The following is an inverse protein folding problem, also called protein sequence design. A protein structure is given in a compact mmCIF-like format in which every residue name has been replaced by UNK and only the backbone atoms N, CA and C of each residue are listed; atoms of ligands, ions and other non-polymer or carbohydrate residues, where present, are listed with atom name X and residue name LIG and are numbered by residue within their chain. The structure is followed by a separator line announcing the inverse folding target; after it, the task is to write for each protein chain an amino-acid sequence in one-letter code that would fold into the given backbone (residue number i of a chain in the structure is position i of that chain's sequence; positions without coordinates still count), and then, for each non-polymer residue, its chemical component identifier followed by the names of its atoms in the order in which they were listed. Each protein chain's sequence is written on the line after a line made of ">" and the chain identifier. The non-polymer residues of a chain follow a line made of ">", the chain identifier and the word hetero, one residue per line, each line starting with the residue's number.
data_IF_465405499777
#
_entry.id   IF_465405499777
#
_cell.length_a   1.000
_cell.length_b   1.000
_cell.length_c   1.000
_cell.angle_alpha   90.00
_cell.angle_beta   90.00
_cell.angle_gamma   90.00
#
_symmetry.space_group_name_H-M   'P 1'
#
loop_
_entity.id
_entity.type
_entity.pdbx_description
1 polymer ?
#
# COMPACT_ATOMS: atom_id res chain seq x y z
N UNK A 1 -35.71 17.91 16.88
CA UNK A 1 -34.58 16.97 17.73
C UNK A 1 -34.82 15.98 17.96
N UNK A 2 -35.19 15.24 16.80
CA UNK A 2 -34.86 13.54 16.86
C UNK A 2 -34.19 12.88 15.86
N UNK A 3 -33.42 13.56 14.78
CA UNK A 3 -32.37 12.89 14.38
C UNK A 3 -30.60 13.07 14.86
N UNK A 4 -30.44 14.39 15.63
CA UNK A 4 -29.07 14.14 15.94
C UNK A 4 -29.08 12.85 17.44
N UNK A 5 -30.16 12.50 17.64
CA UNK A 5 -30.23 11.38 18.96
C UNK A 5 -30.12 9.85 17.94
N UNK A 6 -30.86 9.73 16.73
CA UNK A 6 -30.70 9.02 15.76
C UNK A 6 -29.19 8.42 15.17
N UNK A 7 -28.20 9.65 14.99
CA UNK A 7 -27.26 9.63 14.59
C UNK A 7 -26.38 8.88 15.38
N UNK A 8 -26.70 9.57 16.90
CA UNK A 8 -25.72 8.67 18.03
C UNK A 8 -25.86 7.17 18.54
N UNK A 9 -27.32 7.08 18.60
CA UNK A 9 -27.49 5.71 18.18
C UNK A 9 -27.20 4.73 17.45
N UNK A 10 -26.78 5.40 15.99
CA UNK A 10 -26.33 4.72 15.12
C UNK A 10 -24.87 3.91 15.05
N UNK A 11 -24.32 5.22 15.61
CA UNK A 11 -22.37 5.60 16.16
C UNK A 11 -22.38 4.27 16.72
N UNK A 12 -23.37 4.52 18.04
CA UNK A 12 -22.91 3.24 18.83
C UNK A 12 -23.41 2.05 19.06
N UNK A 13 -23.63 1.85 18.17
CA UNK A 13 -24.79 0.53 17.49
C UNK A 13 -23.23 -0.50 16.81
N UNK A 14 -22.70 0.71 15.90
CA UNK A 14 -21.59 0.22 14.89
C UNK A 14 -20.30 -0.34 15.71
N UNK A 15 -20.21 0.97 16.96
CA UNK A 15 -18.98 0.36 17.98
C UNK A 15 -18.66 -0.72 18.69
N UNK A 16 -20.68 -1.05 19.19
CA UNK A 16 -21.00 -2.41 19.77
C UNK A 16 -20.74 -3.65 18.77
N UNK A 17 -20.95 -3.43 17.48
CA UNK A 17 -20.69 -4.43 16.46
C UNK A 17 -19.26 -4.95 16.53
N UNK A 18 -18.14 -3.81 16.30
CA UNK A 18 -17.14 -4.00 16.16
C UNK A 18 -16.10 -4.53 17.24
N UNK A 19 -16.44 -4.17 18.64
CA UNK A 19 -16.11 -5.12 19.82
C UNK A 19 -16.91 -5.99 20.09
N UNK A 20 -17.54 -6.69 19.03
CA UNK A 20 -18.25 -8.25 19.34
C UNK A 20 -17.78 -8.93 18.32
N UNK A 21 -16.75 -8.84 16.91
CA UNK A 21 -16.44 -9.37 16.10
C UNK A 21 -15.43 -10.36 17.09
N UNK A 22 -15.44 -11.30 16.98
CA UNK A 22 -14.65 -12.78 17.14
C UNK A 22 -12.67 -12.67 16.34
N UNK A 23 -12.00 -12.10 17.04
CA UNK A 23 -10.34 -11.86 16.13
C UNK A 23 -10.17 -13.56 15.64
N UNK A 24 -10.67 -13.93 14.30
CA UNK A 24 -10.14 -15.49 13.92
C UNK A 24 -8.91 -15.44 13.28
N UNK A 25 -7.95 -14.89 14.06
CA UNK A 25 -6.50 -14.61 13.97
C UNK A 25 -5.58 -15.33 14.58
N UNK A 26 -5.82 -15.28 16.02
CA UNK A 26 -5.37 -15.18 17.33
C UNK A 26 -5.28 -17.36 17.60
N UNK A 27 -6.13 -17.97 16.37
CA UNK A 27 -6.23 -19.52 17.21
C UNK A 27 -5.43 -20.81 16.51
N UNK A 28 -4.09 -20.14 15.75
CA UNK A 28 -3.25 -21.31 15.17
C UNK A 28 -2.05 -21.38 15.52
N UNK A 29 -1.50 -20.84 16.84
CA UNK A 29 -0.07 -20.55 17.03
C UNK A 29 -0.04 -21.30 18.76
N UNK A 30 -0.77 -21.98 19.00
CA UNK A 30 -0.42 -22.50 20.49
C UNK A 30 -0.51 -23.92 20.14
N UNK A 31 0.17 -24.91 19.13
CA UNK A 31 0.63 -26.50 18.97
C UNK A 31 2.21 -25.85 18.64
N UNK A 32 3.16 -27.01 19.64
CA UNK A 32 4.59 -27.12 19.21
C UNK A 32 5.20 -26.49 20.25
N UNK A 33 5.43 -25.62 20.91
CA UNK A 33 6.91 -26.13 22.07
C UNK A 33 7.19 -27.44 23.23
N UNK A 34 7.30 -27.96 23.08
CA UNK A 34 8.50 -28.85 23.95
C UNK A 34 8.93 -30.27 23.33
N UNK A 35 10.02 -29.68 23.65
CA UNK A 35 10.86 -30.89 23.98
C UNK A 35 12.09 -30.90 24.78
N UNK A 36 13.10 -31.34 25.91
CA UNK A 36 13.64 -32.77 24.92
C UNK A 36 13.57 -33.91 25.90
N UNK A 37 14.00 -35.38 25.81
CA UNK A 37 14.41 -36.27 26.48
C UNK A 37 14.53 -37.80 25.83
N UNK A 38 15.72 -38.42 26.31
CA UNK A 38 16.39 -39.53 25.45
C UNK A 38 16.07 -41.34 25.49
N UNK A 39 15.88 -41.53 24.70
CA UNK A 39 16.64 -42.99 25.04
C UNK A 39 17.50 -43.95 23.48
N UNK A 40 18.00 -44.76 23.65
CA UNK A 40 19.02 -45.80 22.65
C UNK A 40 18.41 -46.76 22.78
N UNK A 41 19.67 -47.33 21.27
CA UNK A 41 18.75 -48.85 21.23
C UNK A 41 18.24 -48.63 19.83
N UNK A 42 18.72 -49.74 18.53
CA UNK A 42 19.76 -50.38 18.40
C UNK A 42 19.66 -50.88 17.04
N UNK A 43 20.51 -51.18 16.33
CA UNK A 43 21.26 -52.66 15.01
C UNK A 43 20.50 -52.50 13.76
N UNK A 44 21.85 -51.98 13.48
CA UNK A 44 22.31 -53.53 12.45
C UNK A 44 20.84 -54.19 11.17
N UNK A 45 21.15 -53.08 9.83
CA UNK A 45 21.75 -54.64 9.00
C UNK A 45 22.19 -53.29 7.65
N UNK A 46 23.38 -53.52 7.02
CA UNK A 46 23.62 -53.11 6.03
C UNK A 46 24.10 -54.59 5.45
N UNK A 47 24.17 -55.03 4.13
CA UNK A 47 25.39 -55.40 3.20
C UNK A 47 24.80 -54.70 1.78
N UNK A 48 25.54 -55.34 0.90
CA UNK A 48 27.00 -54.79 0.56
C UNK A 48 27.00 -54.28 -1.12
N UNK A 49 28.04 -53.53 -1.30
CA UNK A 49 28.74 -53.00 -2.46
C UNK A 49 29.29 -54.50 -2.95
N UNK A 50 29.66 -54.37 -4.26
CA UNK A 50 30.57 -54.85 -5.15
C UNK A 50 30.17 -55.52 -6.16
N UNK A 51 31.07 -55.85 -7.86
CA UNK A 51 31.85 -54.80 -8.20
C UNK A 51 31.67 -54.59 -9.68
N UNK A 52 32.81 -53.69 -10.32
CA UNK A 52 32.94 -53.49 -11.77
C UNK A 52 33.52 -54.83 -12.76
N UNK A 53 32.38 -54.87 -14.22
CA UNK A 53 32.80 -55.42 -15.14
C UNK A 53 33.12 -54.55 -16.21
N UNK A 54 34.23 -55.08 -17.07
CA UNK A 54 34.76 -54.45 -18.16
C UNK A 54 34.60 -54.49 -19.50
N UNK A 55 34.26 -54.14 -20.63
CA UNK A 55 34.18 -53.96 -22.03
C UNK A 55 32.96 -54.89 -22.75
N UNK A 56 32.19 -54.57 -24.04
CA UNK A 56 32.98 -54.60 -25.04
C UNK A 56 31.78 -53.30 -26.30
N UNK A 57 32.39 -53.54 -27.18
CA UNK A 57 31.91 -51.87 -28.40
C UNK A 57 31.07 -53.58 -29.64
N UNK A 58 29.31 -52.91 -29.65
CA UNK A 58 29.34 -52.82 -31.32
C UNK A 58 27.71 -52.60 -31.14
N UNK A 59 27.14 -51.50 -31.94
CA UNK A 59 26.21 -50.77 -32.74
C UNK A 59 25.03 -52.27 -32.96
N UNK A 60 23.68 -51.94 -32.65
CA UNK A 60 22.55 -51.65 -33.81
C UNK A 60 21.07 -51.42 -33.41
N UNK A 61 20.84 -50.46 -33.72
CA UNK A 61 19.56 -50.56 -33.81
C UNK A 61 18.23 -50.94 -33.11
N UNK A 62 17.06 -50.24 -33.32
CA UNK A 62 15.83 -50.02 -32.75
C UNK A 62 14.92 -50.02 -31.14
N UNK A 63 14.59 -49.19 -30.71
CA UNK A 63 13.45 -49.56 -30.00
C UNK A 63 12.81 -48.08 -29.97
N UNK A 64 11.55 -47.93 -30.52
CA UNK A 64 10.92 -46.67 -30.08
C UNK A 64 9.79 -46.71 -28.97
N UNK A 65 9.74 -45.55 -28.19
CA UNK A 65 9.00 -45.12 -27.14
C UNK A 65 9.09 -45.04 -25.86
N UNK A 66 9.06 -43.90 -25.26
CA UNK A 66 8.84 -43.54 -24.10
C UNK A 66 8.78 -41.97 -23.86
N UNK A 67 8.50 -40.87 -23.91
CA UNK A 67 7.73 -39.82 -23.28
C UNK A 67 9.33 -39.12 -22.56
N UNK A 68 9.40 -37.86 -23.97
CA UNK A 68 9.78 -36.35 -23.48
C UNK A 68 8.62 -35.61 -23.55
N UNK A 69 7.96 -35.78 -22.03
CA UNK A 69 7.65 -34.35 -22.20
C UNK A 69 8.32 -33.04 -22.05
N UNK A 70 7.83 -32.48 -23.38
CA UNK A 70 8.67 -31.39 -23.59
C UNK A 70 8.05 -30.33 -21.92
N UNK A 71 8.58 -30.10 -21.07
CA UNK A 71 8.21 -28.88 -20.28
C UNK A 71 8.37 -27.64 -20.88
N UNK A 72 7.26 -26.95 -21.06
CA UNK A 72 6.98 -25.73 -21.62
C UNK A 72 7.50 -24.72 -21.02
N UNK A 73 8.93 -24.37 -21.30
CA UNK A 73 8.90 -22.98 -20.13
C UNK A 73 8.49 -22.31 -20.42
N UNK A 74 7.33 -21.83 -19.49
CA UNK A 74 6.72 -20.48 -19.34
C UNK A 74 7.74 -19.37 -19.65
N UNK A 75 7.41 -18.79 -20.91
CA UNK A 75 8.39 -17.42 -21.24
C UNK A 75 8.12 -16.55 -19.87
N UNK A 76 9.40 -16.67 -19.08
CA UNK A 76 10.10 -15.99 -17.90
C UNK A 76 9.10 -14.45 -17.98
N UNK A 77 8.07 -14.21 -17.22
CA UNK A 77 7.54 -12.72 -17.20
C UNK A 77 8.67 -11.76 -16.76
N UNK A 78 9.40 -10.82 -17.86
CA UNK A 78 9.91 -9.56 -17.41
C UNK A 78 9.16 -8.83 -16.79
N UNK A 79 9.58 -8.38 -15.50
CA UNK A 79 8.84 -7.73 -14.77
C UNK A 79 9.58 -6.25 -15.26
N UNK A 80 9.13 -4.91 -15.70
CA UNK A 80 9.87 -3.85 -15.35
C UNK A 80 10.21 -3.99 -13.77
N UNK A 81 10.49 -2.75 -13.98
CA UNK A 81 11.18 -1.98 -12.10
C UNK A 81 9.75 -0.96 -11.51
N UNK A 82 8.75 -0.99 -12.47
CA UNK A 82 7.55 -0.09 -12.41
C UNK A 82 6.65 -0.64 -11.59
N UNK A 83 6.18 -1.80 -12.70
CA UNK A 83 5.43 -3.04 -12.33
C UNK A 83 5.72 -3.90 -10.85
N UNK A 84 7.09 -4.09 -11.09
CA UNK A 84 7.73 -4.63 -9.98
C UNK A 84 7.26 -3.64 -8.44
N UNK A 85 7.37 -2.14 -8.61
CA UNK A 85 6.86 -1.31 -7.36
C UNK A 85 5.54 -1.14 -7.50
N UNK A 86 4.96 -1.25 -8.31
CA UNK A 86 3.61 -1.58 -8.41
C UNK A 86 3.22 -3.14 -7.23
N UNK A 87 3.75 -4.45 -7.42
CA UNK A 87 3.32 -5.18 -6.93
C UNK A 87 3.73 -5.01 -5.44
N UNK A 88 5.21 -4.35 -5.28
CA UNK A 88 5.56 -4.22 -3.57
C UNK A 88 4.82 -3.27 -2.96
N UNK A 89 4.39 -2.34 -3.62
CA UNK A 89 3.38 -1.55 -2.37
C UNK A 89 2.33 -1.65 -2.29
N UNK A 90 1.49 -2.65 -3.27
CA UNK A 90 0.17 -3.52 -2.65
C UNK A 90 0.83 -4.47 -1.64
N UNK A 91 1.69 -5.08 -2.06
CA UNK A 91 2.66 -6.12 -0.48
C UNK A 91 2.49 -5.35 0.84
N UNK A 92 2.94 -3.90 0.40
CA UNK A 92 2.99 -3.06 1.57
C UNK A 92 2.35 -2.00 2.20
N UNK A 93 1.05 -2.09 1.36
CA UNK A 93 -0.32 -1.53 1.99
C UNK A 93 -0.91 -2.44 2.69
N UNK A 94 -1.20 -4.31 2.25
CA UNK A 94 -1.71 -4.99 2.91
C UNK A 94 -1.08 -5.88 4.47
N UNK A 95 0.78 -5.73 4.31
CA UNK A 95 1.05 -6.12 5.41
C UNK A 95 1.96 -5.25 6.63
N UNK A 96 1.83 -4.26 5.80
CA UNK A 96 2.43 -2.74 6.59
C UNK A 96 3.97 -3.37 5.92
N UNK A 97 4.89 -1.74 5.73
CA UNK A 97 6.54 -2.28 5.00
C UNK A 97 6.99 -2.51 6.03
N UNK A 98 7.00 -2.55 7.22
CA UNK A 98 8.31 -3.46 8.42
C UNK A 98 8.04 -5.21 8.54
N UNK A 99 6.44 -4.89 8.41
CA UNK A 99 6.09 -6.24 8.20
C UNK A 99 6.28 -7.67 7.05
N UNK A 100 6.54 -6.74 5.64
CA UNK A 100 6.75 -7.40 4.31
C UNK A 100 7.85 -7.57 3.99
N UNK A 101 8.00 -8.83 3.71
CA UNK A 101 9.58 -9.35 3.20
C UNK A 101 9.82 -8.89 1.32
N UNK A 102 11.25 -9.42 0.90
CA UNK A 102 11.39 -9.55 -0.44
C UNK A 102 10.94 -10.62 -0.93
N UNK A 103 10.46 -11.80 -0.29
CA UNK A 103 9.64 -13.24 -1.06
C UNK A 103 8.74 -12.95 -0.66
N UNK A 104 7.77 -11.86 0.33
CA UNK A 104 6.37 -12.03 -0.15
C UNK A 104 5.95 -11.44 -1.53
N UNK A 105 7.23 -9.73 -1.87
CA UNK A 105 6.93 -9.08 -2.92
C UNK A 105 7.28 -10.49 -4.47
N UNK A 106 8.35 -10.93 -4.13
CA UNK A 106 8.68 -12.31 -5.32
C UNK A 106 7.42 -13.10 -5.65
N UNK A 107 7.06 -13.70 -4.77
CA UNK A 107 5.77 -14.03 -4.46
C UNK A 107 4.47 -13.43 -5.14
N UNK A 108 4.19 -12.61 -4.91
CA UNK A 108 3.20 -11.98 -5.24
C UNK A 108 3.49 -11.29 -7.08
N UNK A 109 4.79 -11.02 -7.02
CA UNK A 109 4.89 -10.66 -8.66
C UNK A 109 5.08 -12.51 -9.24
N UNK A 110 5.10 -13.49 -8.56
CA UNK A 110 5.33 -14.61 -9.16
C UNK A 110 7.19 -14.74 -10.06
N UNK A 111 7.72 -13.97 -9.38
CA UNK A 111 9.07 -14.33 -9.98
C UNK A 111 9.93 -14.50 -8.70
N UNK A 112 11.33 -15.10 -9.12
CA UNK A 112 12.13 -15.62 -7.89
C UNK A 112 12.89 -14.35 -7.50
N UNK A 113 12.70 -14.64 -5.74
CA UNK A 113 13.43 -13.31 -5.29
C UNK A 113 14.48 -12.95 -6.04
N UNK A 114 15.53 -13.39 -6.17
CA UNK A 114 17.29 -13.34 -7.29
C UNK A 114 16.87 -12.82 -8.56
N UNK A 115 15.54 -12.79 -9.29
CA UNK A 115 15.29 -11.85 -10.47
C UNK A 115 14.89 -10.35 -9.80
N UNK A 116 14.65 -10.52 -8.77
CA UNK A 116 14.24 -9.07 -8.44
C UNK A 116 15.15 -8.17 -7.96
N UNK A 117 16.46 -9.05 -7.40
CA UNK A 117 17.55 -8.26 -7.48
C UNK A 117 18.69 -7.56 -8.47
N UNK A 118 18.34 -8.19 -9.62
CA UNK A 118 18.88 -7.44 -10.45
C UNK A 118 18.32 -6.25 -11.26
N UNK A 119 17.25 -5.92 -10.56
CA UNK A 119 16.36 -4.68 -10.68
C UNK A 119 16.76 -3.42 -9.41
N UNK A 120 16.54 -4.10 -8.55
CA UNK A 120 17.07 -3.05 -7.14
C UNK A 120 17.55 -4.18 -5.75
N UNK A 121 18.69 -2.55 -5.37
CA UNK A 121 19.23 -2.84 -4.32
C UNK A 121 18.23 -3.93 -2.86
N UNK A 122 17.01 -3.32 -3.15
CA UNK A 122 16.27 -4.22 -2.10
C UNK A 122 14.82 -3.48 -1.68
N UNK A 123 14.27 -3.83 -0.49
CA UNK A 123 13.35 -3.38 -0.62
C UNK A 123 12.83 -1.82 -0.41
N UNK A 124 14.34 -1.11 0.51
CA UNK A 124 13.74 0.25 0.46
C UNK A 124 13.94 1.02 -1.15
N UNK A 125 14.59 0.50 -1.59
CA UNK A 125 14.48 1.24 -3.56
C UNK A 125 13.14 1.15 -3.83
N UNK A 126 11.88 0.30 -3.70
CA UNK A 126 10.93 -0.52 -4.26
C UNK A 126 10.12 0.83 -3.50
N UNK A 127 10.34 1.22 -1.99
CA UNK A 127 9.41 1.96 -1.30
C UNK A 127 10.02 3.44 -1.49
N UNK A 128 11.36 3.95 -1.55
CA UNK A 128 11.52 4.98 -2.36
C UNK A 128 11.37 5.26 -3.48
N UNK A 129 11.15 4.92 -4.61
CA UNK A 129 10.19 4.79 -5.94
C UNK A 129 8.76 5.08 -5.64
N UNK A 130 8.40 4.17 -4.83
CA UNK A 130 6.82 4.26 -4.48
C UNK A 130 6.24 5.77 -3.82
N UNK A 131 7.11 6.04 -3.00
CA UNK A 131 6.74 7.28 -2.25
C UNK A 131 7.32 8.27 -3.02
N UNK A 132 8.23 8.63 -3.90
CA UNK A 132 8.18 9.57 -4.92
C UNK A 132 7.31 9.75 -5.73
N UNK A 133 7.02 8.52 -6.74
CA UNK A 133 5.51 8.77 -7.22
C UNK A 133 4.37 9.23 -6.86
N UNK A 134 4.10 8.80 -5.47
CA UNK A 134 3.14 9.50 -4.90
C UNK A 134 2.90 10.92 -4.19
N UNK A 135 4.14 11.18 -4.39
CA UNK A 135 4.64 12.56 -3.64
C UNK A 135 4.53 13.29 -4.93
N UNK A 136 5.41 12.87 -6.03
CA UNK A 136 5.21 14.11 -7.22
C UNK A 136 3.77 14.01 -8.02
N UNK A 137 2.99 12.83 -7.78
CA UNK A 137 1.46 12.66 -7.93
C UNK A 137 0.99 14.16 -7.27
N UNK A 138 0.91 14.48 -6.36
CA UNK A 138 0.44 15.38 -5.12
C UNK A 138 1.02 16.87 -5.32
N UNK A 139 2.31 16.74 -5.63
CA UNK A 139 3.02 18.03 -5.49
C UNK A 139 2.80 18.38 -7.12
N UNK A 140 2.87 17.43 -8.26
CA UNK A 140 2.18 18.26 -9.55
C UNK A 140 0.75 18.80 -9.31
N UNK A 141 -0.16 18.68 -8.56
CA UNK A 141 -1.18 19.33 -8.58
C UNK A 141 -1.36 20.89 -8.37
N UNK A 142 0.27 21.30 -7.58
CA UNK A 142 0.29 22.60 -6.95
C UNK A 142 1.06 23.52 -8.39
N UNK A 143 1.51 22.89 -9.40
CA UNK A 143 1.68 23.34 -10.78
C UNK A 143 0.58 23.55 -11.50
N UNK A 144 -0.42 22.35 -11.44
CA UNK A 144 -2.11 22.77 -12.49
C UNK A 144 -2.64 24.62 -12.46
N UNK A 145 -2.81 25.09 -13.86
CA UNK A 145 -2.70 26.24 -13.86
C UNK A 145 -4.48 26.75 -12.59
N UNK A 146 -5.04 25.85 -12.52
CA UNK A 146 -5.96 26.07 -11.64
C UNK A 146 -5.88 26.10 -9.92
N UNK A 147 -4.48 25.46 -9.59
CA UNK A 147 -4.30 25.84 -8.91
C UNK A 147 -3.39 26.99 -7.83
N UNK A 148 -2.88 27.47 -9.18
CA UNK A 148 -2.02 29.02 -9.16
C UNK A 148 -2.74 30.06 -9.58
N UNK A 149 -3.77 30.24 -10.13
CA UNK A 149 -4.52 31.46 -10.61
C UNK A 149 -5.78 31.94 -9.80
N UNK A 150 -6.51 32.58 -10.15
CA UNK A 150 -7.54 33.34 -9.85
C UNK A 150 -7.78 33.12 -7.86
N UNK A 151 -8.67 33.44 -7.20
CA UNK A 151 -9.07 33.51 -6.15
C UNK A 151 -8.81 32.40 -5.21
N UNK A 152 -7.95 32.78 -4.11
CA UNK A 152 -7.39 31.44 -2.76
C UNK A 152 -8.42 30.64 -3.03
N UNK A 153 -9.64 30.66 -2.78
CA UNK A 153 -10.79 29.51 -2.35
C UNK A 153 -10.79 28.90 -3.46
N UNK A 154 -10.97 28.91 -4.91
CA UNK A 154 -11.08 28.07 -5.87
C UNK A 154 -10.19 27.30 -6.01
N UNK A 155 -8.47 28.04 -6.04
CA UNK A 155 -7.28 27.55 -6.10
C UNK A 155 -7.30 26.54 -4.75
N UNK A 156 -7.60 26.62 -3.69
CA UNK A 156 -8.39 25.25 -2.57
C UNK A 156 -9.21 24.56 -3.17
N UNK A 157 -9.93 24.85 -3.32
CA UNK A 157 -11.07 24.11 -4.39
C UNK A 157 -10.77 22.76 -4.67
N UNK A 158 -10.10 23.13 -6.03
CA UNK A 158 -9.43 22.71 -7.24
C UNK A 158 -8.56 21.30 -6.31
N UNK A 159 -7.20 22.09 -5.48
CA UNK A 159 -6.25 21.39 -4.83
C UNK A 159 -7.32 20.12 -4.14
N UNK A 160 -8.41 20.44 -3.44
CA UNK A 160 -8.61 19.06 -2.38
C UNK A 160 -9.63 18.19 -3.32
N UNK A 161 -10.12 18.49 -4.55
CA UNK A 161 -10.40 17.87 -5.25
C UNK A 161 -9.65 16.65 -6.27
N UNK A 162 -7.99 17.55 -6.63
CA UNK A 162 -7.63 16.87 -7.13
C UNK A 162 -6.77 15.49 -6.16
N UNK A 163 -6.29 16.17 -4.93
CA UNK A 163 -5.95 15.12 -3.81
C UNK A 163 -7.28 14.69 -3.55
N UNK A 164 -8.32 13.84 -3.88
CA UNK A 164 -9.06 13.00 -3.26
C UNK A 164 -9.26 12.45 -4.43
N UNK A 165 -9.56 12.85 -5.63
CA UNK A 165 -8.94 11.69 -7.19
C UNK A 165 -8.12 11.29 -7.32
N UNK A 166 -6.43 11.73 -6.77
CA UNK A 166 -4.83 11.05 -7.09
C UNK A 166 -5.21 9.63 -5.42
N UNK A 167 -5.78 10.42 -4.61
CA UNK A 167 -5.51 9.61 -3.41
C UNK A 167 -6.46 8.55 -3.68
N UNK A 168 -8.00 8.09 -4.19
CA UNK A 168 -8.38 7.12 -5.10
C UNK A 168 -7.29 6.12 -5.90
N UNK A 169 -6.69 7.23 -6.59
CA UNK A 169 -5.86 6.64 -8.46
C UNK A 169 -4.73 5.93 -7.51
N UNK A 170 -4.07 6.21 -6.73
CA UNK A 170 -3.24 5.91 -6.25
C UNK A 170 -2.98 5.03 -4.74
N UNK A 171 -4.15 4.57 -4.13
CA UNK A 171 -4.32 4.07 -2.88
C UNK A 171 -3.83 2.89 -2.40
N UNK A 172 -2.20 1.70 -2.98
CA UNK A 172 -1.55 1.63 -2.70
C UNK A 172 -0.58 2.72 -1.99
N UNK A 173 -0.10 2.91 -3.26
CA UNK A 173 1.14 3.98 -2.71
C UNK A 173 0.86 5.10 -1.58
N UNK A 174 -0.58 5.71 -1.41
CA UNK A 174 -0.95 6.74 -0.45
C UNK A 174 -1.04 5.73 0.80
N UNK A 175 -1.48 4.47 0.96
CA UNK A 175 -1.39 3.88 2.13
C UNK A 175 -0.38 3.73 2.46
N UNK A 176 0.49 3.64 1.98
CA UNK A 176 2.05 3.42 2.47
C UNK A 176 2.45 4.80 3.19
N UNK A 177 2.32 5.30 2.32
CA UNK A 177 3.09 6.77 2.45
C UNK A 177 2.38 7.51 3.70
N UNK A 178 0.57 6.94 4.28
CA UNK A 178 0.28 7.94 5.48
C UNK A 178 0.38 6.91 6.41
N UNK A 179 1.48 5.72 6.55
CA UNK A 179 1.83 4.73 7.24
C UNK A 179 3.10 4.80 7.79
N UNK A 180 3.71 5.44 6.95
CA UNK A 180 5.26 5.70 7.50
C UNK A 180 5.51 6.78 8.80
N UNK A 181 6.64 6.32 9.24
CA UNK A 181 6.68 7.19 10.73
C UNK A 181 8.54 7.24 10.43
N UNK A 182 9.15 7.85 9.43
CA UNK A 182 9.97 8.58 9.66
C UNK A 182 11.42 7.74 9.99
N UNK A 183 11.51 6.17 9.92
CA UNK A 183 12.28 5.15 10.96
C UNK A 183 13.79 5.17 9.55
N UNK A 184 13.29 5.07 8.36
CA UNK A 184 14.63 4.95 7.33
C UNK A 184 14.74 7.11 6.75
N UNK A 185 16.19 6.91 6.00
CA UNK A 185 16.35 8.40 5.28
C UNK A 185 14.95 8.33 4.48
N UNK A 186 14.71 7.44 3.43
CA UNK A 186 14.03 7.87 2.57
C UNK A 186 12.18 8.53 3.21
N UNK A 187 12.19 7.63 4.54
CA UNK A 187 10.66 7.80 5.29
C UNK A 187 10.79 9.25 5.28
N UNK A 188 11.77 9.58 6.46
CA UNK A 188 11.91 11.08 6.84
C UNK A 188 11.76 12.12 5.64
N UNK A 189 12.51 11.82 4.47
CA UNK A 189 12.04 12.61 3.49
C UNK A 189 10.63 13.09 2.86
N UNK A 190 10.21 11.40 2.54
CA UNK A 190 8.84 11.47 2.37
C UNK A 190 7.52 12.31 3.19
N UNK A 191 8.05 12.69 4.64
CA UNK A 191 7.59 13.35 5.95
C UNK A 191 7.32 14.42 5.77
N UNK A 192 9.23 14.68 5.57
CA UNK A 192 9.20 16.36 4.93
C UNK A 192 8.40 16.84 3.92
N UNK A 193 8.31 16.42 2.48
CA UNK A 193 7.73 16.71 1.85
C UNK A 193 6.21 16.82 2.19
N UNK A 194 5.78 15.91 2.76
CA UNK A 194 4.42 15.80 3.21
C UNK A 194 4.05 17.28 4.22
N UNK A 195 4.80 17.09 4.74
CA UNK A 195 4.95 18.79 5.34
C UNK A 195 4.51 19.74 4.63
N UNK A 196 5.70 19.94 3.63
CA UNK A 196 5.42 20.82 3.08
C UNK A 196 4.10 21.38 2.05
N UNK A 197 4.12 20.62 1.69
CA UNK A 197 2.87 20.52 0.90
C UNK A 197 1.44 21.11 1.61
N UNK A 198 1.43 20.41 3.35
CA UNK A 198 0.13 20.97 4.74
C UNK A 198 0.76 22.08 4.56
N UNK A 199 2.37 22.65 4.33
CA UNK A 199 1.96 24.20 4.64
C UNK A 199 1.76 25.25 3.27
N UNK A 200 2.20 24.70 2.46
CA UNK A 200 1.91 25.15 1.14
C UNK A 200 -0.16 25.87 1.22
N UNK A 201 -0.34 24.89 1.39
CA UNK A 201 -1.69 24.76 1.46
C UNK A 201 -2.60 25.28 2.65
N UNK A 202 -2.02 25.22 3.79
CA UNK A 202 -2.32 26.20 4.64
C UNK A 202 -2.17 27.94 4.79
N UNK A 203 -1.05 28.34 3.69
CA UNK A 203 -1.08 29.66 3.06
C UNK A 203 -1.94 29.76 2.09
N UNK A 204 -2.22 28.70 1.50
CA UNK A 204 -3.88 29.32 0.85
C UNK A 204 -5.53 29.25 1.49
N UNK A 205 -5.18 28.62 2.44
CA UNK A 205 -6.59 29.14 3.79
C UNK A 205 -5.97 30.75 4.06
N UNK A 206 -4.50 30.60 4.61
CA UNK A 206 -4.90 32.33 5.06
C UNK A 206 -4.87 33.21 4.34
N UNK A 207 -4.50 33.06 2.74
CA UNK A 207 -4.78 33.54 1.99
C UNK A 207 -6.52 34.07 1.58
N UNK A 208 -7.19 32.90 1.50
CA UNK A 208 -8.42 32.92 1.37
C UNK A 208 -9.37 33.60 2.29
N UNK A 209 -8.64 33.41 4.00
CA UNK A 209 -9.20 34.56 4.85
C UNK A 209 -9.10 35.95 4.65
N UNK A 210 -7.97 36.29 4.10
CA UNK A 210 -7.43 37.55 3.90
C UNK A 210 -8.88 38.28 3.24
N UNK A 211 -8.84 37.28 1.67
CA UNK A 211 -10.00 37.99 0.58
C UNK A 211 -11.62 37.97 0.88
N UNK A 212 -11.65 37.02 2.62
CA UNK A 212 -13.12 37.07 3.05
C UNK A 212 -13.43 36.17 2.40
N UNK A 213 -12.82 34.78 2.11
CA UNK A 213 -13.68 33.72 0.90
C UNK A 213 -13.98 32.72 2.39
N UNK A 214 -12.85 32.68 3.54
CA UNK A 214 -12.85 31.83 4.68
C UNK A 214 -13.32 32.59 5.42
N UNK A 215 -13.91 31.87 6.95
CA UNK A 215 -14.15 32.63 8.03
C UNK A 215 -12.52 32.58 8.68
N UNK A 216 -12.47 34.09 9.75
CA UNK A 216 -11.01 33.56 10.35
C UNK A 216 -10.70 33.28 11.51
N UNK A 217 -12.65 33.04 12.05
CA UNK A 217 -12.43 32.22 13.30
C UNK A 217 -12.12 30.69 13.43
N UNK A 218 -11.43 30.21 12.45
CA UNK A 218 -10.78 28.99 12.06
C UNK A 218 -9.60 28.95 11.76
N UNK A 219 -8.67 28.45 12.61
CA UNK A 219 -7.32 27.94 12.32
C UNK A 219 -7.03 27.62 11.25
N UNK A 220 -6.09 28.04 10.33
CA UNK A 220 -5.80 27.73 9.20
C UNK A 220 -5.15 26.90 9.06
N UNK A 221 -4.34 26.17 9.94
CA UNK A 221 -3.56 25.17 10.01
C UNK A 221 -4.37 23.66 10.38
N UNK A 222 -5.15 23.94 11.25
CA UNK A 222 -5.99 22.82 11.63
C UNK A 222 -7.18 22.79 10.66
N UNK A 223 -7.72 24.30 10.27
CA UNK A 223 -8.18 23.51 8.76
C UNK A 223 -7.84 22.86 7.62
N UNK A 224 -6.44 23.43 7.12
CA UNK A 224 -5.92 22.46 6.61
C UNK A 224 -5.45 21.10 7.13
N UNK A 225 -5.20 20.57 8.07
CA UNK A 225 -5.14 19.47 8.73
C UNK A 225 -6.50 18.50 8.47
N UNK A 226 -7.88 19.33 8.68
CA UNK A 226 -8.89 18.52 9.33
C UNK A 226 -9.41 18.08 7.40
N UNK A 227 -9.08 18.98 6.59
CA UNK A 227 -9.72 18.49 5.04
C UNK A 227 -8.89 17.45 4.56
N UNK A 228 -7.80 17.89 4.89
CA UNK A 228 -6.80 16.43 4.56
C UNK A 228 -7.06 15.30 5.46
N UNK A 229 -7.29 15.57 6.44
CA UNK A 229 -7.97 14.26 7.53
C UNK A 229 -8.90 13.72 6.99
N UNK A 230 -9.77 14.21 6.02
CA UNK A 230 -11.47 13.52 5.21
C UNK A 230 -10.32 12.78 4.13
N UNK A 231 -9.77 13.54 2.98
CA UNK A 231 -9.22 13.02 2.13
C UNK A 231 -8.36 11.76 2.24
N UNK A 232 -7.31 11.60 3.65
CA UNK A 232 -6.50 10.53 3.51
C UNK A 232 -7.24 9.50 4.31
N UNK A 233 -8.11 10.01 5.22
CA UNK A 233 -9.35 8.56 5.58
C UNK A 233 -9.59 7.57 4.65
N UNK A 234 -10.02 7.91 3.49
CA UNK A 234 -10.47 7.02 2.73
C UNK A 234 -9.47 5.65 2.19
N UNK A 235 -8.52 6.18 2.76
CA UNK A 235 -7.45 4.59 2.49
C UNK A 235 -7.77 3.47 3.61
N UNK A 236 -8.53 3.90 4.25
CA UNK A 236 -8.25 3.40 5.85
C UNK A 236 -9.87 2.16 5.12
N UNK A 237 -10.90 2.64 4.69
CA UNK A 237 -11.92 2.55 4.94
C UNK A 237 -12.72 2.01 3.27
N UNK A 238 -12.29 2.96 2.13
CA UNK A 238 -12.35 2.59 1.06
C UNK A 238 -12.09 0.83 0.51
N UNK A 239 -13.43 0.16 -0.29
CA UNK A 239 -13.23 -0.78 -1.05
C UNK A 239 -14.00 -0.35 -2.35
N UNK A 240 -13.16 -1.48 -3.26
CA UNK A 240 -14.01 -1.09 -4.61
C UNK A 240 -15.09 -1.60 -4.90
N UNK A 241 -16.60 -0.86 -5.34
CA UNK A 241 -17.58 -1.34 -5.21
C UNK A 241 -18.81 -0.82 -4.31
N UNK A 242 -18.22 -0.13 -3.25
CA UNK A 242 -19.25 0.42 -2.10
C UNK A 242 -19.99 2.10 -2.59
N UNK A 243 -19.08 2.92 -3.20
CA UNK A 243 -19.12 3.84 -3.60
C UNK A 243 -18.54 4.20 -4.87
N UNK A 244 -18.45 5.31 -5.82
CA UNK A 244 -17.64 5.38 -7.05
C UNK A 244 -16.61 6.16 -6.76
N UNK A 245 -15.60 6.90 -7.12
CA UNK A 245 -14.10 7.34 -6.86
C UNK A 245 -15.03 9.09 -6.89
N UNK A 246 -15.45 9.09 -7.97
CA UNK A 246 -16.48 10.41 -8.12
C UNK A 246 -17.06 11.13 -7.13
N UNK A 247 -18.21 10.06 -6.42
CA UNK A 247 -19.02 10.64 -5.57
C UNK A 247 -18.30 10.92 -3.97
N UNK A 248 -17.51 10.14 -3.38
CA UNK A 248 -16.34 10.27 -2.83
C UNK A 248 -15.85 11.55 -2.61
N UNK A 249 -14.89 11.94 -3.73
CA UNK A 249 -14.00 13.12 -4.24
C UNK A 249 -15.50 14.41 -3.85
N UNK A 250 -16.48 13.96 -4.98
CA UNK A 250 -17.31 15.16 -4.25
C UNK A 250 -17.91 15.63 -3.20
N UNK A 251 -18.35 14.85 -2.34
CA UNK A 251 -18.60 14.29 -0.67
C UNK A 251 -17.51 15.41 -0.13
N UNK A 252 -16.18 14.71 -0.37
CA UNK A 252 -14.88 15.43 0.40
C UNK A 252 -14.83 17.31 -0.13
N UNK A 253 -15.28 17.64 -0.85
CA UNK A 253 -15.22 18.93 -1.15
C UNK A 253 -16.40 19.64 -0.68
N UNK A 254 -17.70 18.75 -0.85
CA UNK A 254 -18.78 19.49 -0.19
C UNK A 254 -18.96 20.08 1.29
N UNK A 255 -18.51 18.80 1.92
CA UNK A 255 -18.03 19.04 2.93
C UNK A 255 -17.18 19.64 3.56
N UNK A 256 -16.24 19.99 2.98
CA UNK A 256 -14.77 21.07 3.09
C UNK A 256 -15.42 22.47 3.19
N UNK A 257 -15.93 22.46 2.00
CA UNK A 257 -16.15 24.01 1.97
C UNK A 257 -17.53 24.40 2.54
N UNK A 258 -18.73 23.49 2.75
CA UNK A 258 -19.70 24.08 3.78
C UNK A 258 -19.64 24.24 4.88
N UNK A 259 -18.59 23.78 5.58
CA UNK A 259 -18.15 24.19 6.38
C UNK A 259 -17.26 25.81 6.82
N UNK A 260 -16.65 26.41 6.04
CA UNK A 260 -15.89 27.25 5.65
C UNK A 260 -15.90 28.23 5.53
N UNK A 261 -16.88 28.60 4.69
CA UNK A 261 -17.81 29.96 4.34
C UNK A 261 -18.37 30.37 5.07
N UNK A 262 -17.48 32.05 4.95
CA UNK A 262 -18.87 33.14 5.71
C UNK A 262 -20.45 32.86 5.56
N UNK A 263 -20.85 33.04 6.60
CA UNK A 263 -22.48 32.82 6.33
C UNK A 263 -23.08 34.59 6.86
#
# INVERSE_FOLDING_TARGET
>A
RPARRQLADSVRAACRRARRAPDRRCARLRADRAGPGPAVCGDDRHPPLEPAGERDHRRAETRAGVLAGSAQVEPRKSYDIDSLTDVALRVFAERGYDGASMDDVARAAGITKASIYHHVSGKEALLERGLGRALDALFAILDEPAAREGRAIERLRHIVERVAEVTLRLLPELTVLFRIHGASKSEREAVERRRSFDRYVTEIIVQAQREGDVRRDLDARLAARLIFGMSNSVVEWYRAGSLTREAIAHAVVSLAFEGMTPR
#
